data_IF_335855194751
#
_entry.id   IF_335855194751
#
_cell.length_a   1.000
_cell.length_b   1.000
_cell.length_c   1.000
_cell.angle_alpha   90.00
_cell.angle_beta   90.00
_cell.angle_gamma   90.00
#
_symmetry.space_group_name_H-M   'P 1'
#
loop_
_entity.id
_entity.type
_entity.pdbx_description
1 polymer ?
#
# COMPACT_ATOMS: atom_id res chain seq x y z
N UNK A 1 6.36 34.96 -22.26
CA UNK A 1 6.02 35.24 -21.61
C UNK A 1 5.69 34.46 -20.20
N UNK A 2 6.77 34.05 -19.63
CA UNK A 2 6.75 32.63 -18.67
C UNK A 2 6.18 33.23 -17.08
N UNK A 3 5.36 33.52 -16.30
CA UNK A 3 5.34 33.23 -14.55
C UNK A 3 6.07 32.93 -13.81
N UNK A 4 6.94 34.16 -13.43
CA UNK A 4 7.63 33.69 -12.09
C UNK A 4 7.29 33.25 -11.40
N UNK A 5 7.19 31.72 -10.88
CA UNK A 5 6.54 31.18 -9.99
C UNK A 5 7.56 30.64 -8.69
N UNK A 6 7.42 31.55 -7.92
CA UNK A 6 8.45 31.04 -6.54
C UNK A 6 9.06 30.03 -6.79
N UNK A 7 9.98 30.17 -5.99
CA UNK A 7 11.09 29.00 -5.74
C UNK A 7 11.05 27.84 -4.20
N UNK A 8 9.76 27.65 -4.85
CA UNK A 8 9.17 26.16 -3.92
C UNK A 8 9.71 24.98 -5.25
N UNK A 9 10.53 23.64 -4.97
CA UNK A 9 10.53 22.94 -5.51
C UNK A 9 9.18 21.99 -6.27
N UNK A 10 8.96 23.24 -7.22
CA UNK A 10 7.49 22.54 -7.87
C UNK A 10 7.73 21.17 -8.52
N UNK A 11 7.47 20.41 -7.97
CA UNK A 11 7.88 18.88 -8.72
C UNK A 11 6.63 18.19 -9.67
N UNK A 12 5.34 19.60 -9.67
CA UNK A 12 3.95 18.91 -10.36
C UNK A 12 4.29 18.61 -11.73
N UNK A 13 4.72 19.73 -12.33
CA UNK A 13 5.28 19.19 -14.23
C UNK A 13 6.00 17.87 -14.10
N UNK A 14 6.80 17.56 -13.27
CA UNK A 14 7.91 16.38 -13.21
C UNK A 14 7.04 14.90 -13.10
N UNK A 15 6.01 14.92 -12.04
CA UNK A 15 4.98 14.46 -11.72
C UNK A 15 4.08 13.70 -12.99
N UNK A 16 3.34 15.28 -13.08
CA UNK A 16 2.33 15.12 -14.52
C UNK A 16 3.45 14.31 -15.59
N UNK A 17 4.36 14.89 -16.01
CA UNK A 17 4.93 13.59 -17.15
C UNK A 17 4.62 12.39 -17.09
N UNK A 18 5.58 11.75 -15.89
CA UNK A 18 5.82 10.65 -14.97
C UNK A 18 4.33 9.81 -15.02
N UNK A 19 3.43 10.35 -14.57
CA UNK A 19 1.91 9.89 -14.62
C UNK A 19 1.63 10.02 -16.06
N UNK A 20 1.54 11.00 -16.82
CA UNK A 20 0.59 10.86 -18.15
C UNK A 20 1.45 10.00 -19.33
N UNK A 21 2.97 9.89 -19.05
CA UNK A 21 3.81 9.07 -19.97
C UNK A 21 3.92 7.56 -19.81
N UNK A 22 3.54 6.87 -18.08
CA UNK A 22 3.43 5.32 -18.04
C UNK A 22 2.16 5.06 -18.28
N UNK A 23 2.19 3.65 -19.28
CA UNK A 23 0.80 2.50 -19.05
C UNK A 23 1.01 2.24 -18.37
N UNK A 24 1.74 1.99 -16.64
CA UNK A 24 1.75 1.10 -15.72
C UNK A 24 0.00 1.65 -15.06
N UNK A 25 -0.15 0.80 -13.86
CA UNK A 25 -1.20 0.98 -13.72
C UNK A 25 -1.15 2.64 -12.22
N UNK A 26 -2.11 2.91 -11.99
CA UNK A 26 -2.08 4.32 -11.52
C UNK A 26 -1.11 3.99 -10.00
N UNK A 27 -1.35 3.26 -9.27
CA UNK A 27 -1.09 2.59 -8.14
C UNK A 27 0.69 2.84 -8.55
N UNK A 28 1.21 1.99 -9.34
CA UNK A 28 2.66 2.07 -9.48
C UNK A 28 3.73 3.06 -10.40
N UNK A 29 2.31 3.89 -11.18
CA UNK A 29 3.42 4.94 -11.66
C UNK A 29 4.60 5.96 -11.32
N UNK A 30 4.67 6.14 -9.72
CA UNK A 30 5.38 6.82 -8.74
C UNK A 30 6.39 5.96 -8.47
N UNK A 31 7.76 6.38 -8.89
CA UNK A 31 9.45 5.34 -8.20
C UNK A 31 9.28 5.17 -7.20
N UNK A 32 8.67 5.83 -6.16
CA UNK A 32 8.44 5.58 -4.60
C UNK A 32 7.67 4.67 -4.98
N UNK A 33 6.71 3.94 -5.32
CA UNK A 33 5.19 3.27 -5.24
C UNK A 33 5.68 1.96 -4.32
N UNK A 34 7.36 1.54 -5.32
CA UNK A 34 7.61 0.07 -5.16
C UNK A 34 7.25 0.10 -3.09
N UNK A 35 7.82 0.87 -2.88
CA UNK A 35 8.24 1.24 -1.49
C UNK A 35 7.17 1.09 -0.27
N UNK A 36 6.24 1.32 -0.68
CA UNK A 36 4.61 0.96 -0.13
C UNK A 36 3.60 -0.11 -0.14
N UNK A 37 3.99 -0.73 -1.79
CA UNK A 37 3.24 -1.38 -2.38
C UNK A 37 3.91 -2.74 -1.50
N UNK A 38 5.00 -3.27 -1.61
CA UNK A 38 5.58 -4.27 -0.82
C UNK A 38 5.13 -4.31 0.52
N UNK A 39 5.36 -3.72 1.41
CA UNK A 39 5.03 -3.60 2.84
C UNK A 39 3.86 -4.38 2.69
N UNK A 40 2.81 -3.31 2.28
CA UNK A 40 1.39 -3.16 2.13
C UNK A 40 0.52 -5.02 1.80
N UNK A 41 1.43 -5.02 0.92
CA UNK A 41 0.69 -6.46 0.42
C UNK A 41 1.21 -7.62 1.27
N UNK A 42 1.79 -7.66 1.60
CA UNK A 42 2.53 -8.50 3.19
C UNK A 42 1.95 -8.37 3.80
N UNK A 43 1.52 -7.42 4.31
CA UNK A 43 0.69 -7.29 5.59
C UNK A 43 -0.63 -7.65 5.20
N UNK A 44 -1.15 -7.20 4.53
CA UNK A 44 -1.99 -7.41 3.38
C UNK A 44 -2.79 -9.38 3.41
N UNK A 45 -1.85 -9.77 2.79
CA UNK A 45 -1.67 -11.34 3.09
C UNK A 45 -2.09 -11.91 4.57
N UNK A 46 -1.16 -11.57 5.48
CA UNK A 46 -1.12 -12.18 6.75
C UNK A 46 -2.24 -11.66 7.66
N UNK A 47 -2.87 -10.29 7.22
CA UNK A 47 -4.11 -9.89 7.86
C UNK A 47 -5.47 -10.66 7.19
N UNK A 48 -5.36 -11.27 6.39
CA UNK A 48 -6.40 -11.72 5.54
C UNK A 48 -6.28 -13.62 5.72
N UNK A 49 -5.43 -14.08 5.86
CA UNK A 49 -4.80 -15.45 6.21
C UNK A 49 -5.31 -15.47 7.69
N UNK A 50 -4.61 -14.80 8.48
CA UNK A 50 -4.55 -14.97 9.87
C UNK A 50 -6.03 -15.56 10.33
N UNK A 51 -7.39 -14.77 9.97
CA UNK A 51 -8.42 -15.18 10.32
C UNK A 51 -9.42 -16.25 9.56
N UNK A 52 -8.32 -16.50 8.75
CA UNK A 52 -8.87 -17.85 7.58
C UNK A 52 -8.51 -18.95 8.66
N UNK A 53 -7.70 -19.25 8.66
CA UNK A 53 -6.56 -20.28 9.90
C UNK A 53 -7.57 -20.44 11.01
N UNK A 54 -8.17 -19.88 11.34
CA UNK A 54 -9.28 -19.96 12.58
C UNK A 54 -10.04 -19.76 12.74
N UNK A 55 -10.76 -20.58 11.04
CA UNK A 55 -12.35 -20.77 10.71
C UNK A 55 -12.18 -22.00 11.33
N UNK A 56 -11.19 -23.08 11.18
CA UNK A 56 -11.83 -24.76 11.50
C UNK A 56 -11.82 -24.95 13.03
N UNK A 57 -11.38 -23.87 13.58
CA UNK A 57 -11.16 -23.72 15.18
C UNK A 57 -12.48 -23.19 15.95
N UNK A 58 -13.11 -22.64 15.33
CA UNK A 58 -14.78 -21.46 15.07
C UNK A 58 -15.52 -22.66 15.33
N UNK A 59 -15.19 -23.55 13.53
CA UNK A 59 -16.57 -24.36 13.29
C UNK A 59 -16.56 -25.46 14.47
N UNK A 60 -15.04 -25.99 15.21
CA UNK A 60 -14.91 -26.96 16.67
C UNK A 60 -15.43 -26.46 17.34
N UNK A 61 -15.60 -25.19 17.56
CA UNK A 61 -16.26 -24.78 19.37
C UNK A 61 -15.05 -24.39 20.34
N UNK A 62 -13.32 -24.48 19.36
CA UNK A 62 -11.93 -24.18 20.50
C UNK A 62 -11.95 -22.43 20.24
N UNK A 63 -12.03 -22.32 21.22
CA UNK A 63 -11.74 -20.57 21.88
C UNK A 63 -10.13 -20.56 22.09
N UNK A 64 -9.48 -19.27 21.63
CA UNK A 64 -8.38 -19.13 22.01
C UNK A 64 -7.98 -19.14 23.75
N UNK A 65 -7.01 -20.24 24.57
CA UNK A 65 -6.47 -19.56 25.20
C UNK A 65 -6.66 -18.63 25.82
N UNK A 66 -7.03 -18.33 27.34
CA UNK A 66 -6.68 -16.87 28.05
C UNK A 66 -5.68 -17.45 29.26
N UNK A 67 -4.53 -17.18 28.39
CA UNK A 67 -3.12 -17.13 29.26
C UNK A 67 -2.65 -15.65 29.98
N UNK A 68 -2.57 -16.30 31.08
CA UNK A 68 -2.29 -14.65 31.72
C UNK A 68 -0.65 -14.68 31.27
N UNK A 69 0.25 -13.19 31.52
CA UNK A 69 1.56 -13.24 30.83
C UNK A 69 1.80 -12.66 32.35
#
# INVERSE_FOLDING_TARGET
MQPTLTKLANRVIQNQRIFQKSTKPLWWRHPKSAFYLYPFYGLLAVAVIAPLTYIPNAIMGIKAEKREA
#
